data_IF_858637839936
#
_entry.id   IF_858637839936
#
_cell.length_a   1.000
_cell.length_b   1.000
_cell.length_c   1.000
_cell.angle_alpha   90.00
_cell.angle_beta   90.00
_cell.angle_gamma   90.00
#
_symmetry.space_group_name_H-M   'P 1'
#
loop_
_entity.id
_entity.type
_entity.pdbx_description
1 polymer ?
#
# COMPACT_ATOMS: atom_id res chain seq x y z
N UNK A 1 31.99 -46.21 28.09
CA UNK A 1 31.66 -45.57 29.30
C UNK A 1 31.72 -44.69 29.46
N UNK A 2 30.54 -43.45 28.87
CA UNK A 2 29.02 -43.92 29.19
C UNK A 2 28.63 -42.91 27.42
N UNK A 3 27.90 -43.35 27.09
CA UNK A 3 26.16 -43.01 26.58
C UNK A 3 25.28 -42.28 26.87
N UNK A 4 24.87 -42.03 25.85
CA UNK A 4 22.77 -41.44 25.81
C UNK A 4 22.82 -40.01 26.77
N UNK A 5 21.72 -39.36 26.51
CA UNK A 5 20.45 -39.36 25.42
C UNK A 5 19.69 -38.55 25.53
N UNK A 6 18.88 -38.29 24.05
CA UNK A 6 17.45 -37.38 24.03
C UNK A 6 17.07 -36.29 24.55
N UNK A 7 16.88 -35.00 23.21
CA UNK A 7 15.83 -34.66 23.40
C UNK A 7 15.34 -34.71 21.54
N UNK A 8 14.40 -35.07 20.98
CA UNK A 8 14.08 -34.77 19.86
C UNK A 8 13.24 -33.51 20.13
N UNK A 9 12.63 -32.84 19.09
CA UNK A 9 11.10 -32.62 18.64
C UNK A 9 11.44 -31.84 17.09
N UNK A 10 10.70 -33.35 16.63
CA UNK A 10 9.77 -33.16 15.39
C UNK A 10 8.29 -32.45 15.59
N UNK A 11 8.67 -31.36 14.69
CA UNK A 11 7.40 -31.12 14.00
C UNK A 11 7.65 -30.88 12.61
N UNK A 12 7.23 -31.75 11.95
CA UNK A 12 6.73 -31.98 10.60
C UNK A 12 5.02 -31.45 10.83
N UNK A 13 4.77 -30.32 10.57
CA UNK A 13 3.38 -30.17 10.22
C UNK A 13 3.42 -29.54 8.88
N UNK A 14 2.83 -30.69 7.60
CA UNK A 14 2.38 -29.99 6.45
C UNK A 14 3.26 -28.65 5.90
N UNK A 15 4.12 -29.08 4.68
CA UNK A 15 3.94 -29.45 3.39
C UNK A 15 3.86 -27.84 3.23
N UNK A 16 3.55 -26.39 3.44
CA UNK A 16 2.71 -25.43 3.14
C UNK A 16 3.98 -24.94 3.21
N UNK A 17 5.11 -24.43 2.19
CA UNK A 17 6.02 -23.25 1.71
C UNK A 17 4.63 -21.99 1.84
N UNK A 18 4.76 -21.67 2.85
CA UNK A 18 4.13 -19.64 2.72
C UNK A 18 5.33 -19.04 2.54
N UNK A 19 5.18 -18.27 1.28
CA UNK A 19 6.19 -17.03 0.97
C UNK A 19 6.40 -16.45 2.11
N UNK A 20 7.50 -16.38 2.58
CA UNK A 20 8.49 -15.56 3.63
C UNK A 20 7.84 -14.45 4.05
N UNK A 21 6.92 -14.34 5.19
CA UNK A 21 6.67 -13.34 5.67
C UNK A 21 7.49 -12.60 6.16
N UNK A 22 7.95 -11.32 5.96
CA UNK A 22 8.45 -10.14 6.26
C UNK A 22 9.31 -10.55 7.45
N UNK A 23 10.48 -10.13 7.01
CA UNK A 23 11.44 -8.58 8.23
C UNK A 23 10.65 -7.86 7.79
N UNK A 24 9.07 -7.23 7.95
CA UNK A 24 8.23 -6.21 7.57
C UNK A 24 9.11 -5.01 8.78
N UNK A 25 9.74 -4.52 8.15
CA UNK A 25 10.77 -3.13 8.49
C UNK A 25 9.68 -1.96 9.28
N UNK A 26 8.92 -2.09 10.41
CA UNK A 26 7.87 -1.33 10.91
C UNK A 26 8.20 0.23 10.29
N UNK A 27 7.54 0.51 9.77
CA UNK A 27 7.87 2.03 9.60
C UNK A 27 6.81 3.45 10.33
N UNK A 28 7.20 4.27 10.41
CA UNK A 28 6.44 5.57 10.85
C UNK A 28 6.04 6.68 9.54
N UNK A 29 4.81 6.43 9.90
CA UNK A 29 4.04 7.81 8.61
C UNK A 29 3.40 9.12 9.13
N UNK A 30 4.13 9.74 8.62
CA UNK A 30 3.76 11.53 9.58
C UNK A 30 2.87 11.99 8.10
N UNK A 31 0.84 12.49 8.40
CA UNK A 31 0.36 12.61 7.50
C UNK A 31 0.32 14.07 7.30
N UNK A 32 0.51 14.47 6.31
CA UNK A 32 0.83 15.90 5.65
C UNK A 32 -0.34 16.85 4.65
N UNK A 33 -1.02 15.83 4.42
CA UNK A 33 -2.13 16.33 3.38
C UNK A 33 -3.33 15.44 3.86
N UNK A 34 -4.92 16.25 3.92
CA UNK A 34 -5.53 15.61 3.70
C UNK A 34 -7.08 16.33 2.81
N UNK A 35 -7.47 15.85 2.13
CA UNK A 35 -8.38 16.36 1.05
C UNK A 35 -9.62 15.09 0.71
N UNK A 36 -10.49 15.87 0.01
CA UNK A 36 -11.59 15.11 -0.89
C UNK A 36 -11.04 14.85 -2.27
N UNK A 37 -10.34 15.70 -2.52
CA UNK A 37 -9.62 15.84 -4.31
C UNK A 37 -8.59 14.86 -4.75
N UNK A 38 -8.84 13.54 -4.94
CA UNK A 38 -7.79 12.99 -5.17
C UNK A 38 -6.75 12.93 -5.85
N UNK A 39 -6.98 13.91 -6.91
CA UNK A 39 -6.09 14.36 -8.09
C UNK A 39 -5.12 15.22 -7.48
N UNK A 40 -5.80 16.08 -6.06
CA UNK A 40 -4.81 16.72 -5.55
C UNK A 40 -4.12 16.46 -5.05
N UNK A 41 -4.14 15.43 -3.98
CA UNK A 41 -3.81 14.32 -3.40
C UNK A 41 -2.44 13.58 -4.17
N UNK A 42 -2.52 13.48 -5.33
CA UNK A 42 -1.61 12.48 -6.04
C UNK A 42 -0.45 14.19 -6.39
N UNK A 43 -1.20 15.08 -6.53
CA UNK A 43 -0.43 16.44 -7.10
C UNK A 43 0.70 16.29 -6.21
N UNK A 44 0.14 16.26 -4.88
CA UNK A 44 0.80 16.64 -3.56
C UNK A 44 2.37 15.29 -3.71
N UNK A 45 1.98 14.02 -3.93
CA UNK A 45 2.77 13.20 -3.97
C UNK A 45 3.57 13.29 -5.09
N UNK A 46 3.60 13.64 -6.18
CA UNK A 46 3.96 14.03 -7.51
C UNK A 46 5.05 15.37 -6.86
N UNK A 47 4.70 15.96 -6.14
CA UNK A 47 5.93 17.16 -5.77
C UNK A 47 6.83 16.90 -4.60
N UNK A 48 6.11 15.61 -3.92
CA UNK A 48 7.55 14.88 -2.83
C UNK A 48 8.06 14.01 -3.47
N UNK A 49 7.74 13.36 -4.52
CA UNK A 49 8.87 12.36 -5.16
C UNK A 49 9.30 13.60 -6.45
N UNK A 50 9.37 14.46 -6.37
CA UNK A 50 10.50 15.04 -7.46
C UNK A 50 11.90 15.44 -6.56
N UNK A 51 11.75 15.44 -5.10
CA UNK A 51 12.80 15.81 -4.03
C UNK A 51 13.30 14.08 -4.38
N UNK A 52 12.57 12.44 -4.46
CA UNK A 52 13.75 11.71 -4.47
C UNK A 52 14.61 11.00 -5.39
N UNK A 53 15.39 10.46 -4.84
CA UNK A 53 16.73 9.95 -5.67
C UNK A 53 15.80 8.32 -6.33
N UNK A 54 15.62 8.64 -7.07
CA UNK A 54 15.41 7.26 -7.93
C UNK A 54 15.98 5.42 -7.80
N UNK A 55 15.75 4.86 -7.73
CA UNK A 55 16.75 3.65 -7.35
C UNK A 55 15.82 2.47 -8.58
N UNK A 56 16.48 1.85 -9.25
CA UNK A 56 16.10 0.07 -9.49
C UNK A 56 14.97 -0.13 -9.04
N UNK A 57 14.29 -0.55 -9.50
CA UNK A 57 13.09 -0.88 -9.84
C UNK A 57 12.12 0.51 -8.61
N UNK A 58 12.07 1.30 -8.90
CA UNK A 58 11.35 3.14 -8.65
C UNK A 58 9.72 2.55 -9.36
N UNK A 59 9.00 2.15 -8.29
CA UNK A 59 7.52 1.41 -8.21
C UNK A 59 6.64 1.93 -7.69
N UNK A 60 5.27 1.54 -7.93
CA UNK A 60 4.25 1.91 -7.45
C UNK A 60 3.08 0.39 -6.91
N UNK A 61 2.79 0.69 -5.79
CA UNK A 61 2.00 -0.59 -5.69
C UNK A 61 0.31 0.20 -5.02
N UNK A 62 -0.43 -0.15 -5.50
CA UNK A 62 -1.88 -0.35 -5.33
C UNK A 62 -3.08 -1.27 -4.84
N UNK A 63 -3.61 -0.80 -3.91
CA UNK A 63 -4.92 -1.77 -3.48
C UNK A 63 -6.48 -0.77 -3.24
N UNK A 64 -7.04 -2.12 -3.94
CA UNK A 64 -8.83 -1.11 -3.65
C UNK A 64 -9.71 -2.07 -3.39
N UNK A 65 -10.70 -1.56 -1.98
CA UNK A 65 -11.77 -2.43 -2.24
C UNK A 65 -12.98 -1.98 -2.72
N UNK A 66 -13.54 -2.62 -3.59
CA UNK A 66 -14.81 -2.95 -4.50
C UNK A 66 -16.06 -3.33 -3.22
N UNK A 67 -16.84 -2.00 -2.98
CA UNK A 67 -17.84 -2.75 -2.80
C UNK A 67 -19.46 -3.08 -3.21
N UNK A 68 -19.53 -3.21 -4.46
CA UNK A 68 -20.47 -3.80 -5.37
C UNK A 68 -19.69 -4.50 -6.40
N UNK A 69 -20.59 -4.89 -6.89
CA UNK A 69 -20.47 -5.76 -8.80
C UNK A 69 -20.06 -4.97 -9.43
N UNK A 70 -20.47 -3.76 -9.73
CA UNK A 70 -20.07 -2.68 -10.46
C UNK A 70 -18.72 -2.08 -10.25
N UNK A 71 -18.40 -2.10 -8.86
CA UNK A 71 -17.51 -1.51 -8.26
C UNK A 71 -16.09 -2.14 -9.48
N UNK A 72 -16.52 -3.73 -8.78
CA UNK A 72 -15.68 -4.52 -9.13
C UNK A 72 -15.25 -4.92 -10.56
N UNK A 73 -16.39 -4.85 -11.66
CA UNK A 73 -16.58 -5.06 -12.78
C UNK A 73 -15.61 -3.85 -13.46
N UNK A 74 -15.51 -2.88 -13.05
CA UNK A 74 -14.39 -1.69 -13.36
C UNK A 74 -13.42 -1.84 -13.04
N UNK A 75 -13.04 -2.28 -11.99
CA UNK A 75 -11.08 -2.46 -11.66
C UNK A 75 -11.17 -3.53 -12.33
N UNK A 76 -11.56 -5.23 -12.47
CA UNK A 76 -11.64 -5.82 -13.59
C UNK A 76 -11.24 -5.35 -14.81
N UNK A 77 -12.03 -4.39 -15.62
CA UNK A 77 -11.93 -4.16 -16.83
C UNK A 77 -10.74 -2.97 -17.28
N UNK A 78 -10.65 -2.31 -16.30
CA UNK A 78 -9.26 -1.20 -16.16
C UNK A 78 -8.07 -2.11 -15.83
N UNK A 79 -7.78 -3.31 -15.24
CA UNK A 79 -6.35 -3.95 -15.05
C UNK A 79 -7.17 -5.22 -15.24
N UNK A 80 -7.32 -5.52 -16.63
CA UNK A 80 -7.53 -7.25 -16.89
C UNK A 80 -6.45 -8.39 -16.14
N UNK A 81 -5.37 -7.90 -16.04
CA UNK A 81 -4.45 -8.64 -15.41
C UNK A 81 -3.92 -8.62 -13.92
N UNK A 82 -4.68 -7.62 -12.65
CA UNK A 82 -4.88 -7.92 -11.82
C UNK A 82 -5.27 -9.31 -10.96
N UNK A 83 -4.68 -9.20 -9.75
CA UNK A 83 -5.35 -10.03 -8.92
C UNK A 83 -6.41 -9.41 -7.99
N UNK A 84 -7.76 -10.02 -7.64
CA UNK A 84 -8.63 -9.58 -7.29
C UNK A 84 -9.01 -10.74 -6.17
N UNK A 85 -9.18 -10.62 -4.82
CA UNK A 85 -9.14 -11.11 -4.01
C UNK A 85 -10.59 -10.62 -2.79
N UNK A 86 -11.34 -11.63 -2.43
CA UNK A 86 -11.96 -11.55 -1.57
C UNK A 86 -11.64 -11.23 -0.04
N UNK A 87 -12.13 -10.36 1.37
CA UNK A 87 -11.88 -10.70 2.50
C UNK A 87 -11.72 -11.88 2.79
N UNK A 88 -12.76 -12.92 2.67
CA UNK A 88 -12.28 -14.72 3.21
C UNK A 88 -11.21 -15.04 2.93
N UNK A 89 -10.03 -15.18 3.29
CA UNK A 89 -9.12 -16.14 2.76
C UNK A 89 -9.05 -17.48 2.82
N UNK A 90 -10.53 -18.48 3.17
CA UNK A 90 -11.09 -19.66 3.38
C UNK A 90 -11.69 -20.16 2.28
N UNK A 91 -12.18 -19.56 1.23
CA UNK A 91 -13.31 -19.88 0.13
C UNK A 91 -12.72 -20.64 -0.68
N UNK A 92 -13.41 -21.60 -1.42
CA UNK A 92 -13.05 -22.22 -2.49
C UNK A 92 -12.47 -21.84 -3.72
N UNK A 93 -12.96 -20.62 -3.87
CA UNK A 93 -12.61 -19.75 -5.54
C UNK A 93 -11.01 -19.15 -5.62
N UNK A 94 -10.62 -19.52 -6.65
CA UNK A 94 -8.77 -18.94 -6.67
C UNK A 94 -9.62 -17.44 -7.20
N UNK A 95 -8.27 -16.58 -6.75
CA UNK A 95 -8.34 -15.56 -7.29
C UNK A 95 -8.49 -15.05 -9.07
N UNK A 96 -7.86 -16.10 -9.55
CA UNK A 96 -8.22 -15.80 -11.06
C UNK A 96 -9.74 -16.23 -11.08
N UNK A 97 -10.24 -17.22 -10.68
CA UNK A 97 -12.00 -17.56 -10.68
C UNK A 97 -12.95 -16.47 -10.45
N UNK A 98 -12.68 -16.01 -9.39
CA UNK A 98 -13.01 -14.65 -8.78
C UNK A 98 -13.46 -13.60 -10.01
N UNK A 99 -11.41 -12.87 -10.44
CA UNK A 99 -11.65 -12.38 -11.71
C UNK A 99 -12.31 -12.81 -12.67
N UNK A 100 -12.80 -13.99 -13.28
CA UNK A 100 -13.05 -13.82 -14.55
C UNK A 100 -15.30 -13.75 -13.56
N UNK A 101 -15.16 -14.46 -12.48
CA UNK A 101 -16.78 -14.17 -12.50
C UNK A 101 -17.16 -12.70 -12.16
N UNK A 102 -16.41 -11.95 -11.53
CA UNK A 102 -16.32 -10.51 -12.11
C UNK A 102 -16.30 -9.85 -13.52
N UNK A 103 -15.84 -10.12 -14.62
CA UNK A 103 -15.81 -9.88 -15.59
C UNK A 103 -16.99 -10.04 -16.55
N UNK A 104 -17.17 -11.48 -15.88
CA UNK A 104 -18.52 -12.06 -16.96
C UNK A 104 -19.64 -11.54 -16.20
N UNK A 105 -19.98 -10.62 -15.25
CA UNK A 105 -20.77 -10.20 -14.48
C UNK A 105 -21.68 -11.29 -13.72
N UNK A 106 -21.38 -12.00 -12.89
CA UNK A 106 -21.99 -13.49 -12.51
C UNK A 106 -22.35 -12.55 -11.38
N UNK A 107 -23.72 -12.64 -11.43
CA UNK A 107 -24.85 -12.43 -9.93
C UNK A 107 -23.89 -12.87 -8.54
N UNK A 108 -23.25 -13.94 -8.53
CA UNK A 108 -22.69 -14.70 -7.42
C UNK A 108 -21.42 -13.82 -7.03
N UNK A 109 -20.81 -12.84 -7.52
CA UNK A 109 -19.88 -11.93 -7.18
C UNK A 109 -20.50 -11.41 -5.99
N UNK A 110 -22.07 -10.93 -5.73
CA UNK A 110 -22.65 -10.23 -4.68
C UNK A 110 -22.18 -10.66 -3.16
N UNK A 111 -21.81 -12.45 -3.36
CA UNK A 111 -21.96 -12.68 -2.09
C UNK A 111 -20.23 -12.93 -1.43
N UNK A 112 -19.51 -12.36 -2.85
CA UNK A 112 -18.24 -12.91 -2.78
C UNK A 112 -17.58 -11.21 -2.02
N UNK A 113 -18.60 -10.29 -1.93
CA UNK A 113 -17.84 -8.70 -1.65
C UNK A 113 -17.69 -8.38 -0.16
N UNK A 114 -16.69 -7.55 0.61
CA UNK A 114 -16.11 -6.61 -0.46
C UNK A 114 -15.28 -7.82 -1.44
N UNK A 115 -14.37 -7.20 -2.33
CA UNK A 115 -13.11 -7.65 -3.01
C UNK A 115 -12.45 -6.62 -3.20
N UNK A 116 -11.15 -6.51 -3.18
CA UNK A 116 -9.83 -6.16 -3.33
C UNK A 116 -8.98 -6.56 -3.86
N UNK A 117 -8.71 -5.21 -5.18
CA UNK A 117 -8.30 -5.30 -6.17
C UNK A 117 -6.45 -5.23 -5.20
N UNK A 118 -5.80 -5.50 -5.97
CA UNK A 118 -4.28 -5.52 -6.35
C UNK A 118 -3.35 -5.45 -6.91
N UNK A 119 -2.49 -4.28 -7.16
CA UNK A 119 -1.55 -4.07 -8.27
C UNK A 119 -0.22 -3.99 -7.57
N UNK A 120 0.79 -4.74 -7.55
CA UNK A 120 2.15 -4.71 -6.82
C UNK A 120 3.00 -4.44 -8.37
N UNK A 121 3.95 -3.77 -7.31
CA UNK A 121 5.47 -3.57 -8.41
C UNK A 121 5.37 -2.63 -9.69
N UNK A 122 4.05 -2.04 -9.82
CA UNK A 122 4.19 -1.51 -11.31
C UNK A 122 4.75 -0.30 -11.78
N UNK A 123 5.24 -0.08 -12.82
CA UNK A 123 5.93 1.30 -13.09
C UNK A 123 5.50 2.48 -12.75
N UNK A 124 6.06 3.27 -11.94
CA UNK A 124 5.90 4.89 -11.61
C UNK A 124 5.41 5.36 -12.65
N UNK A 125 4.02 5.64 -13.22
CA UNK A 125 3.05 6.84 -14.13
C UNK A 125 2.90 5.75 -15.16
N UNK A 126 2.25 4.40 -15.01
CA UNK A 126 1.73 3.35 -15.43
C UNK A 126 0.23 2.99 -15.17
N UNK A 127 -0.11 3.06 -13.98
CA UNK A 127 -1.69 2.56 -13.35
C UNK A 127 -2.08 3.98 -12.72
N UNK A 128 -1.53 5.03 -12.07
CA UNK A 128 -2.16 5.93 -11.03
C UNK A 128 -3.39 6.88 -11.88
N UNK A 129 -3.33 7.20 -12.96
CA UNK A 129 -4.58 7.80 -13.25
C UNK A 129 -5.58 7.05 -13.51
N UNK A 130 -5.66 5.47 -14.03
CA UNK A 130 -6.52 4.57 -14.49
C UNK A 130 -7.35 4.09 -13.49
N UNK A 131 -6.06 4.07 -11.76
CA UNK A 131 -6.56 3.76 -10.43
C UNK A 131 -7.66 4.73 -10.13
N UNK A 132 -7.42 5.90 -10.16
CA UNK A 132 -8.31 6.79 -9.54
C UNK A 132 -8.94 7.32 -10.11
N UNK A 133 -9.52 6.61 -11.50
CA UNK A 133 -10.39 6.47 -12.59
C UNK A 133 -11.61 5.43 -11.85
N UNK A 134 -11.25 4.32 -11.28
CA UNK A 134 -11.74 3.17 -10.88
C UNK A 134 -11.92 3.16 -9.31
N UNK A 135 -11.92 4.07 -8.67
CA UNK A 135 -12.02 3.67 -7.18
C UNK A 135 -13.62 4.24 -6.82
N UNK A 136 -14.17 2.99 -6.26
CA UNK A 136 -15.27 3.79 -5.61
C UNK A 136 -15.42 4.15 -3.86
N UNK A 137 -16.33 3.62 -3.16
CA UNK A 137 -16.68 4.18 -2.32
C UNK A 137 -16.14 3.36 -1.07
N UNK A 138 -15.10 1.80 -1.50
CA UNK A 138 -14.49 1.54 -0.81
C UNK A 138 -13.20 2.08 -0.65
N UNK A 139 -12.00 1.68 0.34
CA UNK A 139 -10.99 2.28 1.31
C UNK A 139 -10.05 1.84 -0.08
N UNK A 140 -9.05 2.31 -0.40
CA UNK A 140 -7.58 1.94 -1.31
C UNK A 140 -6.48 2.77 -0.44
N UNK A 141 -5.38 1.97 -0.76
CA UNK A 141 -4.00 2.93 -0.88
C UNK A 141 -3.18 2.92 -2.67
N UNK A 142 -2.48 3.71 -2.56
CA UNK A 142 -1.48 3.85 -3.87
C UNK A 142 -0.47 4.61 -3.06
N UNK A 143 0.45 3.38 -3.14
CA UNK A 143 1.72 3.90 -2.34
C UNK A 143 3.41 3.87 -3.47
N UNK A 144 4.24 4.59 -3.10
CA UNK A 144 5.59 4.72 -3.96
C UNK A 144 6.59 4.48 -3.06
N UNK A 145 7.71 3.10 -3.79
CA UNK A 145 8.61 2.43 -2.81
C UNK A 145 10.10 2.60 -3.87
N UNK A 146 10.95 2.12 -3.13
CA UNK A 146 12.34 1.60 -4.53
C UNK A 146 12.83 3.33 -4.55
N UNK A 147 13.02 3.94 -3.88
CA UNK A 147 13.64 5.37 -4.33
C UNK A 147 14.77 5.69 -2.74
N UNK A 148 15.29 6.56 -2.65
CA UNK A 148 16.25 7.47 -1.54
C UNK A 148 15.48 8.99 -1.30
N UNK A 149 15.49 9.23 0.19
CA UNK A 149 14.90 10.57 0.57
C UNK A 149 16.31 11.20 0.23
N UNK A 150 17.00 12.49 -0.34
CA UNK A 150 18.30 12.96 -0.35
C UNK A 150 18.70 13.15 0.80
N UNK A 151 20.01 13.44 1.06
CA UNK A 151 20.76 14.15 2.09
C UNK A 151 19.97 15.59 2.77
N UNK A 152 19.58 16.00 3.97
CA UNK A 152 19.50 17.01 4.32
C UNK A 152 20.55 17.66 5.30
N UNK A 153 21.69 18.20 5.27
CA UNK A 153 23.17 18.87 5.63
C UNK A 153 22.51 19.33 6.85
N UNK A 154 21.85 20.09 6.65
CA UNK A 154 21.34 21.03 7.90
C UNK A 154 20.66 20.25 9.20
N UNK A 155 19.95 19.57 9.13
CA UNK A 155 19.79 17.95 10.15
C UNK A 155 20.77 17.14 10.46
N UNK A 156 22.03 17.35 9.89
CA UNK A 156 23.00 16.12 9.53
C UNK A 156 22.46 14.88 9.49
N UNK A 157 21.36 14.65 8.55
CA UNK A 157 20.79 13.54 7.84
C UNK A 157 21.40 13.22 6.48
N UNK A 158 22.22 11.93 6.45
CA UNK A 158 22.63 11.10 5.06
C UNK A 158 21.32 11.06 4.45
N UNK A 159 21.64 10.49 2.99
CA UNK A 159 20.88 10.01 1.95
C UNK A 159 20.14 8.77 2.61
N UNK A 160 19.30 8.14 2.50
CA UNK A 160 18.07 7.28 3.25
C UNK A 160 17.54 6.49 2.41
N UNK A 161 17.28 5.40 2.12
CA UNK A 161 16.46 4.70 0.90
C UNK A 161 15.68 3.60 2.35
N UNK A 162 16.09 3.28 3.14
CA UNK A 162 14.81 2.71 4.19
C UNK A 162 14.08 3.12 4.98
N UNK A 163 12.84 2.34 4.56
CA UNK A 163 11.75 3.33 4.81
C UNK A 163 11.42 4.63 4.42
N UNK A 164 11.78 4.71 3.11
CA UNK A 164 11.74 5.75 2.11
C UNK A 164 10.00 5.27 1.36
N UNK A 165 9.00 5.82 1.54
CA UNK A 165 7.77 5.49 1.00
C UNK A 165 6.92 6.77 0.81
N UNK A 166 6.06 6.82 0.28
CA UNK A 166 5.15 8.05 0.66
C UNK A 166 3.80 7.27 -0.15
N UNK A 167 2.78 7.86 0.66
CA UNK A 167 1.27 6.44 0.23
C UNK A 167 0.08 7.75 0.28
N UNK A 168 -0.64 7.42 -0.51
CA UNK A 168 -2.43 8.16 -0.03
C UNK A 168 -3.31 6.95 0.13
N UNK A 169 -3.78 7.43 1.54
CA UNK A 169 -4.56 6.12 2.35
C UNK A 169 -5.75 6.94 1.61
N UNK A 170 -6.63 6.06 0.47
CA UNK A 170 -7.76 6.42 0.04
C UNK A 170 -8.83 5.86 0.99
N UNK A 171 -10.29 6.91 0.53
CA UNK A 171 -11.91 6.75 1.63
C UNK A 171 -11.08 6.51 2.79
N UNK A 172 -9.89 7.16 3.39
CA UNK A 172 -9.69 6.65 5.04
C UNK A 172 -8.34 7.87 5.05
N UNK A 173 -8.69 7.86 6.99
CA UNK A 173 -8.03 8.70 7.80
C UNK A 173 -6.83 8.44 8.23
N UNK A 174 -6.52 7.25 8.45
CA UNK A 174 -5.18 6.64 8.98
C UNK A 174 -4.37 5.42 7.85
N UNK A 175 -3.24 5.21 8.41
CA UNK A 175 -2.20 4.49 7.30
C UNK A 175 -2.85 3.54 6.94
N UNK A 176 -3.49 2.74 8.26
CA UNK A 176 -3.68 1.23 8.10
C UNK A 176 -5.21 0.76 7.16
N UNK A 177 -5.58 2.12 6.79
CA UNK A 177 -7.20 2.00 6.12
C UNK A 177 -8.40 1.63 7.19
N UNK A 178 -7.90 1.58 8.28
CA UNK A 178 -8.93 1.58 9.39
C UNK A 178 -9.93 1.97 10.24
N UNK A 179 -9.73 3.42 9.74
CA UNK A 179 -10.73 4.25 10.16
C UNK A 179 -11.34 4.77 8.67
N UNK A 180 -12.59 4.65 8.47
CA UNK A 180 -13.11 4.82 7.09
C UNK A 180 -13.40 6.23 6.69
N UNK A 181 -13.40 6.96 5.51
CA UNK A 181 -13.83 8.73 5.66
C UNK A 181 -14.12 8.88 4.05
N UNK A 182 -14.43 9.95 3.80
CA UNK A 182 -14.76 10.51 2.72
C UNK A 182 -13.52 11.17 1.87
N UNK A 183 -12.45 11.64 2.61
CA UNK A 183 -10.99 12.14 2.44
C UNK A 183 -10.36 11.12 2.07
N UNK A 184 -9.11 11.45 1.53
CA UNK A 184 -8.05 11.03 1.77
C UNK A 184 -6.65 11.50 2.05
N UNK A 185 -6.35 10.72 2.72
CA UNK A 185 -4.64 11.49 3.16
C UNK A 185 -2.85 10.41 2.91
N UNK A 186 -2.27 12.19 2.31
CA UNK A 186 -1.16 11.41 2.20
C UNK A 186 -0.31 11.33 3.42
N UNK A 187 0.69 10.43 3.43
CA UNK A 187 1.84 9.79 4.19
C UNK A 187 3.02 10.33 3.94
N UNK A 188 3.86 10.93 4.52
CA UNK A 188 5.75 10.65 4.42
C UNK A 188 5.62 10.10 5.69
N UNK A 189 6.77 9.09 4.44
CA UNK A 189 6.92 7.50 5.43
C UNK A 189 8.21 7.22 5.68
N UNK A 190 9.09 7.13 6.76
CA UNK A 190 9.98 7.25 7.26
C UNK A 190 10.63 5.79 8.31
N UNK A 191 11.74 5.84 8.74
CA UNK A 191 12.24 4.60 10.32
C UNK A 191 11.71 5.60 11.33
N UNK A 192 11.96 4.77 12.35
CA UNK A 192 11.95 5.44 13.72
C UNK A 192 12.80 6.39 13.69
N UNK A 193 12.91 7.41 14.41
CA UNK A 193 14.08 8.67 15.22
C UNK A 193 14.27 9.25 13.36
N UNK A 194 13.94 9.32 12.19
CA UNK A 194 13.78 10.19 11.17
C UNK A 194 12.60 11.40 11.00
N UNK A 195 11.78 12.03 12.08
CA UNK A 195 10.65 12.89 11.77
C UNK A 195 11.18 14.02 11.27
N UNK A 196 12.13 14.27 11.73
CA UNK A 196 12.41 15.83 10.94
C UNK A 196 13.10 15.63 9.52
N UNK A 197 13.49 14.62 9.19
CA UNK A 197 13.28 14.54 7.71
C UNK A 197 11.77 14.49 7.17
N UNK A 198 11.04 13.71 7.70
CA UNK A 198 9.74 13.73 7.16
C UNK A 198 8.77 15.20 7.09
N UNK A 199 9.65 15.40 7.99
CA UNK A 199 9.08 17.28 8.54
C UNK A 199 9.83 18.16 7.82
N UNK A 200 10.67 17.83 7.40
CA UNK A 200 11.40 19.09 6.14
C UNK A 200 11.24 18.33 4.54
N UNK A 201 10.81 17.62 4.40
CA UNK A 201 10.20 16.82 3.09
C UNK A 201 9.10 17.74 2.65
N UNK A 202 7.92 17.90 3.75
CA UNK A 202 6.90 18.03 3.49
C UNK A 202 6.93 19.75 3.60
N UNK A 203 7.90 20.41 4.31
CA UNK A 203 8.32 21.97 3.95
C UNK A 203 8.53 21.99 3.08
N UNK A 204 9.58 21.52 2.15
CA UNK A 204 10.44 21.53 0.40
C UNK A 204 8.97 21.69 -0.50
N UNK A 205 8.03 20.99 -0.53
CA UNK A 205 6.66 21.43 -1.29
C UNK A 205 5.70 22.15 -0.48
N UNK A 206 5.78 22.75 0.11
CA UNK A 206 4.55 23.71 0.79
C UNK A 206 3.19 22.92 1.47
N UNK A 207 3.92 21.86 2.44
CA UNK A 207 3.10 21.12 3.07
C UNK A 207 3.70 21.26 4.67
N UNK A 208 2.46 20.92 5.45
CA UNK A 208 2.89 20.14 7.24
C UNK A 208 2.37 19.26 7.46
N UNK A 209 2.77 19.19 8.54
CA UNK A 209 2.16 17.66 9.52
C UNK A 209 0.68 18.66 9.77
N UNK A 210 -0.07 17.15 10.36
CA UNK A 210 -1.01 18.03 10.16
C UNK A 210 -2.32 16.97 10.96
N UNK A 211 -1.59 16.05 11.68
CA UNK A 211 -1.85 15.28 12.83
C UNK A 211 -0.73 14.38 13.56
N UNK A 212 -0.62 13.54 14.36
CA UNK A 212 0.23 12.49 15.04
C UNK A 212 0.73 11.39 14.13
N UNK A 213 2.42 11.22 14.29
CA UNK A 213 2.94 9.98 13.46
C UNK A 213 1.96 8.90 13.97
N UNK A 214 1.79 8.27 13.20
CA UNK A 214 1.09 6.74 13.15
C UNK A 214 2.00 5.83 12.73
N UNK A 215 1.42 4.65 13.06
CA UNK A 215 2.83 3.15 12.50
C UNK A 215 2.22 2.57 11.57
N UNK A 216 3.04 3.01 10.51
CA UNK A 216 3.61 1.80 9.55
C UNK A 216 3.79 0.70 9.16
N UNK A 217 3.99 -0.01 8.28
CA UNK A 217 4.13 -1.16 7.58
C UNK A 217 5.54 -1.98 7.71
#
# INVERSE_FOLDING_TARGET
METQLSSTNSRECAGLHLPDCSSMSTSNALPVLRTSDLVGAHQAVQRLLSLAIPMDKFQVNAEAQALTPAEAQRMVAAFPKSTVSPDDPYRPESNGEVRRMIAAGDPQVTALLPVTLHLESQPVGSIEEAFFAVIGSGRASIDWDFFSWPAVPELDLEIRNKDAYVQIAINSRDVGRDVPATDHTVFIHFRSGDVERAEWLAQQVGLQPIGPVEWGW
#
